data_IF_186978554426
#
_entry.id   IF_186978554426
#
_cell.length_a   1.000
_cell.length_b   1.000
_cell.length_c   1.000
_cell.angle_alpha   90.00
_cell.angle_beta   90.00
_cell.angle_gamma   90.00
#
_symmetry.space_group_name_H-M   'P 1'
#
loop_
_entity.id
_entity.type
_entity.pdbx_description
1 polymer ?
#
# COMPACT_ATOMS: atom_id res chain seq x y z
N UNK A 1 -3.04 -24.41 -1.07
CA UNK A 1 -3.05 -23.91 0.23
C UNK A 1 -2.17 -24.45 0.80
N UNK A 2 -0.86 -23.71 1.47
CA UNK A 2 0.49 -23.94 1.75
C UNK A 2 0.32 -24.62 3.56
N UNK A 3 0.52 -25.93 3.76
CA UNK A 3 0.94 -26.21 5.00
C UNK A 3 1.45 -25.38 5.97
N UNK A 4 1.24 -25.63 7.42
CA UNK A 4 1.67 -24.43 8.17
C UNK A 4 0.87 -23.10 8.42
N UNK A 5 0.20 -22.92 7.22
CA UNK A 5 -0.61 -21.68 7.79
C UNK A 5 -2.11 -21.75 7.64
N UNK A 6 -2.47 -20.96 8.18
CA UNK A 6 -4.24 -21.23 8.43
C UNK A 6 -5.49 -20.83 7.25
N UNK A 7 -6.18 -21.06 7.22
CA UNK A 7 -7.32 -20.83 6.00
C UNK A 7 -7.07 -19.41 5.35
N UNK A 8 -7.12 -18.47 6.98
CA UNK A 8 -6.99 -17.31 6.73
C UNK A 8 -5.75 -16.66 6.50
N UNK A 9 -4.56 -17.08 6.70
CA UNK A 9 -3.50 -16.48 6.25
C UNK A 9 -2.93 -17.00 5.15
N UNK A 10 -3.81 -18.22 4.28
CA UNK A 10 -3.28 -18.27 2.85
C UNK A 10 -3.98 -17.53 1.85
N UNK A 11 -5.49 -16.87 2.18
CA UNK A 11 -5.92 -16.54 1.72
C UNK A 11 -4.98 -14.88 1.75
N UNK A 12 -5.04 -14.11 2.49
CA UNK A 12 -4.39 -13.25 3.07
C UNK A 12 -2.72 -13.67 2.04
N UNK A 13 -1.98 -14.30 2.04
CA UNK A 13 -0.97 -14.63 1.11
C UNK A 13 -1.36 -14.41 -0.33
N UNK A 14 -2.29 -14.54 -0.52
CA UNK A 14 -2.72 -14.61 -1.65
C UNK A 14 -3.59 -13.34 -2.08
N UNK A 15 -4.02 -12.57 -1.24
CA UNK A 15 -4.37 -11.32 -1.95
C UNK A 15 -2.97 -10.15 -1.89
N UNK A 16 -2.53 -10.28 -0.80
CA UNK A 16 -1.54 -8.95 -0.41
C UNK A 16 -1.23 -8.46 -1.55
N UNK A 17 -0.15 -9.34 -2.11
CA UNK A 17 0.03 -8.65 -3.78
C UNK A 17 -0.73 -7.98 -4.52
N UNK A 18 -1.75 -8.64 -4.56
CA UNK A 18 -2.51 -7.54 -5.31
C UNK A 18 -2.89 -6.31 -4.44
N UNK A 19 -2.81 -6.06 -3.57
CA UNK A 19 -3.70 -4.79 -2.54
C UNK A 19 -1.69 -4.39 -2.68
N UNK A 20 -0.61 -4.87 -2.39
CA UNK A 20 0.57 -3.99 -2.62
C UNK A 20 0.50 -3.27 -3.88
N UNK A 21 0.15 -4.12 -5.22
CA UNK A 21 -0.29 -3.34 -6.57
C UNK A 21 -0.83 -2.06 -6.31
N UNK A 22 -2.30 -2.00 -6.15
CA UNK A 22 -2.89 -1.59 -6.03
C UNK A 22 -2.35 -0.04 -5.27
N UNK A 23 -2.29 -0.45 -3.82
CA UNK A 23 -1.38 0.53 -3.46
C UNK A 23 -0.47 1.44 -4.16
N UNK A 24 0.57 0.33 -4.57
CA UNK A 24 1.91 1.14 -5.43
C UNK A 24 1.38 2.02 -6.48
N UNK A 25 0.20 2.17 -7.12
CA UNK A 25 -0.40 2.59 -8.36
C UNK A 25 -1.32 3.89 -7.65
N UNK A 26 -1.47 3.64 -6.35
CA UNK A 26 -2.67 4.92 -5.81
C UNK A 26 -1.26 6.00 -5.15
N UNK A 27 -0.42 5.23 -4.96
CA UNK A 27 0.91 6.21 -4.14
C UNK A 27 1.58 6.91 -5.88
N UNK A 28 1.61 6.08 -6.61
CA UNK A 28 2.16 6.77 -8.06
C UNK A 28 1.34 8.07 -8.40
N UNK A 29 -0.31 7.60 -8.29
CA UNK A 29 -0.99 8.81 -8.88
C UNK A 29 -0.93 9.83 -7.93
N UNK A 30 -0.46 9.87 -6.84
CA UNK A 30 -0.58 10.74 -5.93
C UNK A 30 0.67 11.82 -6.03
N UNK A 31 1.57 10.83 -5.98
CA UNK A 31 3.43 11.69 -5.97
C UNK A 31 2.79 12.36 -7.36
N UNK A 32 2.47 12.01 -8.44
CA UNK A 32 2.19 12.54 -9.24
C UNK A 32 1.44 13.98 -9.60
N UNK A 33 0.41 13.89 -8.99
CA UNK A 33 0.15 15.11 -8.76
C UNK A 33 0.12 15.94 -7.94
N UNK A 34 0.74 15.54 -6.47
CA UNK A 34 2.07 16.76 -5.23
C UNK A 34 3.12 16.97 -6.56
N UNK A 35 3.38 16.80 -7.59
CA UNK A 35 4.79 16.85 -8.28
C UNK A 35 4.17 18.31 -9.03
N UNK A 36 2.98 18.79 -9.60
CA UNK A 36 2.50 20.20 -9.37
C UNK A 36 2.90 21.23 -8.94
N UNK A 37 3.90 22.43 -9.42
CA UNK A 37 4.55 23.52 -8.55
C UNK A 37 3.41 24.15 -8.54
N UNK A 38 2.53 24.32 -8.48
CA UNK A 38 1.52 25.44 -8.58
C UNK A 38 0.23 24.81 -7.89
N UNK A 39 0.41 23.90 -7.50
CA UNK A 39 -0.90 22.99 -6.54
C UNK A 39 -1.25 23.18 -5.81
N UNK A 40 -0.01 23.81 -4.56
CA UNK A 40 -0.37 24.00 -3.51
C UNK A 40 -1.20 25.70 -3.57
N UNK A 41 -0.51 26.41 -4.42
CA UNK A 41 -1.10 28.21 -4.40
C UNK A 41 -2.39 27.75 -5.23
N UNK A 42 -2.62 27.57 -5.95
CA UNK A 42 -3.83 27.04 -7.17
C UNK A 42 -5.23 26.27 -5.61
N UNK A 43 -4.55 25.18 -5.32
CA UNK A 43 -5.78 24.68 -4.93
C UNK A 43 -5.04 23.73 -3.38
N UNK A 44 -4.74 24.35 -2.02
CA UNK A 44 -4.30 24.14 -1.35
C UNK A 44 -5.43 23.37 -0.16
N UNK A 45 -6.50 23.22 -0.74
CA UNK A 45 -6.99 22.03 0.17
C UNK A 45 -7.14 21.03 -0.28
N UNK A 46 -6.75 20.89 -1.49
CA UNK A 46 -6.22 19.21 -2.63
C UNK A 46 -5.02 19.04 -2.15
N UNK A 47 -4.34 19.89 -2.07
CA UNK A 47 -2.83 19.46 -2.00
C UNK A 47 -2.64 18.74 -0.66
N UNK A 48 -3.52 19.64 0.44
CA UNK A 48 -3.10 19.03 2.35
C UNK A 48 -4.10 17.65 2.09
N UNK A 49 -5.13 17.50 1.05
CA UNK A 49 -5.37 16.34 1.32
C UNK A 49 -5.01 15.06 0.50
N UNK A 50 -4.04 15.61 -0.45
CA UNK A 50 -3.28 14.47 -1.13
C UNK A 50 -2.05 14.34 -0.71
N UNK A 51 -1.50 15.36 0.24
CA UNK A 51 -0.40 15.22 1.01
C UNK A 51 -0.74 13.64 2.36
N UNK A 52 -1.78 14.07 2.57
CA UNK A 52 -2.66 13.23 4.08
C UNK A 52 -2.67 11.34 3.12
N UNK A 53 -3.35 11.42 2.08
CA UNK A 53 -3.86 10.24 1.23
C UNK A 53 -2.61 9.64 1.10
N UNK A 54 -1.32 10.31 0.03
CA UNK A 54 -0.39 9.80 0.24
C UNK A 54 0.81 9.42 1.44
N UNK A 55 0.45 9.40 2.34
CA UNK A 55 1.17 9.31 3.77
C UNK A 55 0.31 7.97 4.38
N UNK A 56 -0.88 7.98 4.06
CA UNK A 56 -1.82 6.88 4.65
C UNK A 56 -1.39 5.88 3.63
N UNK A 57 -1.52 5.58 2.40
CA UNK A 57 -1.25 5.17 1.34
C UNK A 57 0.20 4.24 1.94
N UNK A 58 1.42 5.02 2.11
CA UNK A 58 2.66 4.91 2.51
C UNK A 58 2.72 3.67 3.65
N UNK A 59 2.11 4.09 4.39
CA UNK A 59 2.03 3.57 5.65
C UNK A 59 1.13 1.89 5.18
N UNK A 60 0.55 2.09 4.64
CA UNK A 60 -0.55 1.39 4.62
C UNK A 60 0.36 -0.33 3.72
N UNK A 61 0.77 0.37 2.49
CA UNK A 61 1.47 -0.47 1.65
C UNK A 61 2.94 -1.10 2.58
N UNK A 62 3.63 -0.48 3.43
CA UNK A 62 4.61 -0.67 4.31
C UNK A 62 4.00 -2.00 5.14
N UNK A 63 3.09 -2.07 6.14
CA UNK A 63 1.89 -2.88 6.42
C UNK A 63 1.94 -4.34 5.67
N UNK A 64 1.45 -3.66 4.46
CA UNK A 64 1.23 -5.11 3.59
C UNK A 64 2.13 -5.65 3.30
N UNK A 65 3.23 -4.77 3.34
CA UNK A 65 4.51 -5.69 2.60
C UNK A 65 5.33 -7.03 4.07
N UNK A 66 5.14 -5.84 5.21
CA UNK A 66 5.86 -6.72 5.95
C UNK A 66 4.53 -7.99 6.75
N UNK A 67 3.47 -7.69 6.30
CA UNK A 67 2.21 -8.66 6.32
C UNK A 67 2.50 -10.06 5.81
N UNK A 68 3.28 -9.72 4.27
CA UNK A 68 3.42 -10.84 3.28
C UNK A 68 4.53 -11.46 3.57
N UNK A 69 5.37 -10.28 4.05
CA UNK A 69 7.13 -10.70 4.43
C UNK A 69 6.70 -12.28 5.39
N UNK A 70 6.30 -12.19 6.43
CA UNK A 70 5.70 -12.69 7.89
C UNK A 70 4.73 -14.39 7.43
N UNK A 71 4.05 -14.05 6.85
CA UNK A 71 3.20 -15.06 5.89
C UNK A 71 4.05 -16.00 5.05
N UNK A 72 5.22 -15.39 3.98
CA UNK A 72 6.33 -16.08 3.15
C UNK A 72 7.29 -16.58 3.97
N UNK A 73 7.61 -16.59 5.20
CA UNK A 73 8.52 -17.00 5.69
C UNK A 73 8.30 -17.79 6.63
N UNK A 74 6.45 -18.34 7.60
CA UNK A 74 6.06 -19.12 8.16
C UNK A 74 5.99 -20.20 6.49
N UNK A 75 5.22 -19.60 5.58
CA UNK A 75 5.11 -20.77 4.74
C UNK A 75 6.20 -21.52 4.12
N UNK A 76 7.08 -20.95 4.52
CA UNK A 76 8.97 -21.64 4.23
C UNK A 76 9.17 -22.64 5.35
N UNK A 77 9.03 -22.48 6.63
CA UNK A 77 8.94 -23.38 7.42
C UNK A 77 7.93 -24.83 7.55
#
# INVERSE_FOLDING_TARGET
MIPGLSFSENHLLEALPTEIDRLTVEIGKLEELLSDPDLFNREPVKFRKATEALTERQEKLATSEDEWLTLAEKAED
#
